data_IF_574548755582
#
_entry.id   IF_574548755582
#
_cell.length_a   1.000
_cell.length_b   1.000
_cell.length_c   1.000
_cell.angle_alpha   90.00
_cell.angle_beta   90.00
_cell.angle_gamma   90.00
#
_symmetry.space_group_name_H-M   'P 1'
#
loop_
_entity.id
_entity.type
_entity.pdbx_description
1 polymer ?
#
# COMPACT_ATOMS: atom_id res chain seq x y z
N UNK A 1 51.73 26.22 27.71
CA UNK A 1 50.00 25.71 27.71
C UNK A 1 50.11 25.52 29.17
N UNK A 2 48.72 26.38 29.26
CA UNK A 2 48.21 26.66 30.80
C UNK A 2 47.25 25.25 30.88
N UNK A 3 48.05 24.22 30.98
CA UNK A 3 47.10 22.38 31.66
C UNK A 3 45.92 23.05 32.59
N UNK A 4 44.61 22.97 32.71
CA UNK A 4 43.75 23.19 33.32
C UNK A 4 43.65 21.79 34.11
N UNK A 5 43.76 21.46 35.43
CA UNK A 5 44.23 20.68 36.19
C UNK A 5 42.27 20.86 36.67
N UNK A 6 41.85 20.00 36.40
CA UNK A 6 40.32 19.99 37.31
C UNK A 6 39.95 18.95 38.44
N UNK A 7 40.48 19.14 39.19
CA UNK A 7 39.83 18.80 40.45
C UNK A 7 38.85 18.11 41.02
N UNK A 8 38.11 17.09 40.01
CA UNK A 8 36.46 17.08 40.65
C UNK A 8 36.46 15.78 41.77
N UNK A 9 35.56 16.37 42.88
CA UNK A 9 35.26 15.27 43.74
C UNK A 9 34.37 13.94 43.40
N UNK A 10 34.81 12.81 43.93
CA UNK A 10 34.09 11.90 43.49
C UNK A 10 33.00 11.92 43.23
N UNK A 11 31.98 12.59 44.34
CA UNK A 11 30.33 12.85 44.05
C UNK A 11 30.15 13.42 43.00
N UNK A 12 30.30 14.57 42.50
CA UNK A 12 30.80 15.28 41.64
C UNK A 12 30.54 14.50 40.23
N UNK A 13 31.61 13.46 40.30
CA UNK A 13 31.74 13.00 38.62
C UNK A 13 30.60 11.97 38.61
N UNK A 14 30.59 11.19 39.71
CA UNK A 14 29.05 10.17 40.18
C UNK A 14 27.71 10.93 39.10
N UNK A 15 27.16 13.11 40.00
CA UNK A 15 26.51 13.29 39.22
C UNK A 15 26.24 14.00 37.67
N UNK A 16 27.81 13.64 37.52
CA UNK A 16 27.92 14.45 35.73
C UNK A 16 27.69 12.80 35.03
N UNK A 17 28.39 11.75 35.85
CA UNK A 17 27.63 10.93 34.73
C UNK A 17 26.65 10.55 34.59
N UNK A 18 25.81 10.51 35.59
CA UNK A 18 24.36 10.54 35.16
C UNK A 18 23.41 11.09 34.83
N UNK A 19 23.78 12.60 35.08
CA UNK A 19 23.28 13.54 34.00
C UNK A 19 23.70 13.31 32.33
N UNK A 20 24.94 12.79 31.99
CA UNK A 20 25.29 12.57 30.77
C UNK A 20 24.07 11.30 30.32
N UNK A 21 24.26 10.16 31.16
CA UNK A 21 23.49 9.55 30.55
C UNK A 21 22.42 9.41 30.33
N UNK A 22 21.23 10.19 31.32
CA UNK A 22 19.75 10.80 31.30
C UNK A 22 19.77 11.18 29.75
N UNK A 23 20.94 12.17 29.73
CA UNK A 23 20.67 13.09 28.51
C UNK A 23 20.74 11.97 27.13
N UNK A 24 21.00 11.00 27.18
CA UNK A 24 21.86 10.25 26.23
C UNK A 24 20.67 9.09 25.65
N UNK A 25 19.86 8.91 27.08
CA UNK A 25 18.74 7.98 26.79
C UNK A 25 17.60 8.62 26.63
N UNK A 26 17.29 9.71 26.74
CA UNK A 26 16.24 11.14 26.12
C UNK A 26 16.44 11.43 24.45
N UNK A 27 18.15 11.84 24.29
CA UNK A 27 17.96 11.90 23.14
C UNK A 27 17.60 10.54 21.96
N UNK A 28 17.90 9.55 22.47
CA UNK A 28 18.03 8.13 21.89
C UNK A 28 16.75 7.54 21.79
N UNK A 29 15.96 7.44 23.00
CA UNK A 29 14.61 7.90 23.27
C UNK A 29 13.43 8.61 21.94
N UNK A 30 13.78 9.67 21.67
CA UNK A 30 13.28 10.31 21.12
C UNK A 30 13.90 10.53 19.63
N UNK A 31 14.54 10.06 18.98
CA UNK A 31 15.13 9.56 17.93
C UNK A 31 14.00 8.45 17.51
N UNK A 32 14.58 7.47 18.34
CA UNK A 32 13.29 6.28 18.05
C UNK A 32 12.01 6.31 17.63
N UNK A 33 11.67 7.36 19.05
CA UNK A 33 10.09 7.64 18.48
C UNK A 33 9.56 8.55 17.73
N UNK A 34 10.37 9.85 16.92
CA UNK A 34 10.28 10.61 16.18
C UNK A 34 10.49 9.93 14.51
N UNK A 35 11.23 8.74 14.76
CA UNK A 35 11.37 8.59 13.82
C UNK A 35 10.02 7.11 13.02
N UNK A 36 9.09 7.14 14.01
CA UNK A 36 7.83 6.70 13.18
C UNK A 36 6.78 7.67 13.06
N UNK A 37 7.38 8.04 11.29
CA UNK A 37 6.42 7.89 10.46
C UNK A 37 5.06 6.80 10.85
N UNK A 38 4.24 7.56 11.01
CA UNK A 38 3.16 6.35 10.86
C UNK A 38 3.43 5.75 9.12
N UNK A 39 4.41 5.08 9.37
CA UNK A 39 4.27 3.31 8.11
C UNK A 39 3.15 2.60 8.43
N UNK A 40 2.01 3.49 7.61
CA UNK A 40 0.68 2.35 7.46
C UNK A 40 2.16 0.98 7.57
N UNK A 41 1.17 -0.46 8.21
CA UNK A 41 2.27 -1.43 7.83
C UNK A 41 2.09 -2.14 6.62
N UNK A 42 2.32 -1.51 5.35
CA UNK A 42 2.56 -2.43 4.22
C UNK A 42 2.12 -3.70 4.29
N UNK A 43 1.17 -4.18 3.99
CA UNK A 43 1.41 -5.64 3.66
C UNK A 43 2.21 -5.94 2.92
N UNK A 44 2.56 -6.94 2.99
CA UNK A 44 3.59 -7.87 2.16
C UNK A 44 3.33 -7.87 0.79
N UNK A 45 3.95 -7.74 -0.03
CA UNK A 45 3.47 -7.54 -1.56
C UNK A 45 2.92 -8.28 -1.79
N UNK A 46 1.62 -8.39 -2.65
CA UNK A 46 0.87 -9.89 -3.46
C UNK A 46 1.20 -10.20 -4.42
N UNK A 47 2.10 -10.96 -4.93
CA UNK A 47 2.51 -12.05 -6.27
C UNK A 47 1.48 -12.20 -7.31
N UNK A 48 1.26 -11.13 -8.33
CA UNK A 48 0.63 -11.47 -9.21
C UNK A 48 1.06 -11.84 -10.35
N UNK A 49 2.00 -12.52 -11.03
CA UNK A 49 2.95 -12.80 -11.81
C UNK A 49 2.07 -13.72 -12.84
N UNK A 50 1.93 -14.48 -12.27
CA UNK A 50 1.28 -16.11 -13.07
C UNK A 50 -0.75 -15.70 -12.50
N UNK A 51 -0.74 -16.14 -13.91
CA UNK A 51 -2.25 -16.60 -13.79
C UNK A 51 -2.91 -16.93 -12.99
N UNK A 52 -2.42 -18.32 -12.06
CA UNK A 52 -2.68 -19.15 -11.01
C UNK A 52 -2.87 -18.01 -9.54
N UNK A 53 -1.23 -17.18 -9.82
CA UNK A 53 -1.50 -15.91 -8.57
C UNK A 53 -2.77 -15.47 -8.36
N UNK A 54 -3.15 -14.74 -10.24
CA UNK A 54 -4.06 -14.18 -10.04
C UNK A 54 -5.51 -14.72 -9.79
N UNK A 55 -5.72 -15.45 -10.20
CA UNK A 55 -6.98 -16.52 -9.70
C UNK A 55 -7.03 -16.63 -8.43
N UNK A 56 -5.69 -17.37 -7.28
CA UNK A 56 -5.78 -17.13 -6.49
C UNK A 56 -5.94 -16.27 -5.19
N UNK A 57 -5.54 -15.12 -6.07
CA UNK A 57 -5.94 -13.63 -5.17
C UNK A 57 -7.29 -13.63 -5.27
N UNK A 58 -8.29 -13.42 -6.41
CA UNK A 58 -9.62 -13.22 -6.74
C UNK A 58 -10.57 -14.20 -5.58
N UNK A 59 -10.11 -15.82 -6.08
CA UNK A 59 -10.43 -17.03 -5.22
C UNK A 59 -10.86 -16.74 -3.83
N UNK A 60 -9.64 -16.13 -3.24
CA UNK A 60 -9.05 -16.15 -1.65
C UNK A 60 -10.57 -14.83 -1.51
N UNK A 61 -11.01 -14.15 -2.20
CA UNK A 61 -11.63 -13.13 -1.93
C UNK A 61 -13.22 -13.80 -2.12
N UNK A 62 -13.29 -14.95 -2.75
CA UNK A 62 -14.57 -15.09 -2.95
C UNK A 62 -15.05 -15.06 -4.54
N UNK A 63 -14.60 -14.38 -5.29
CA UNK A 63 -14.94 -14.24 -6.63
C UNK A 63 -14.88 -15.21 -7.51
N UNK A 64 -15.78 -15.99 -8.24
CA UNK A 64 -15.90 -16.26 -9.48
C UNK A 64 -15.64 -15.58 -10.83
N UNK A 65 -15.06 -16.74 -11.56
CA UNK A 65 -14.68 -15.67 -13.22
C UNK A 65 -13.97 -16.86 -13.95
N UNK A 66 -14.52 -16.03 -15.31
CA UNK A 66 -13.95 -16.27 -16.67
C UNK A 66 -12.23 -15.92 -16.75
N UNK A 67 -11.96 -16.69 -17.85
CA UNK A 67 -10.71 -16.50 -18.14
C UNK A 67 -10.66 -14.77 -18.61
N UNK A 68 -9.55 -14.06 -18.61
CA UNK A 68 -9.04 -12.50 -18.63
C UNK A 68 -9.09 -12.01 -19.94
N UNK A 69 -8.83 -10.85 -20.43
CA UNK A 69 -8.14 -10.50 -21.07
C UNK A 69 -7.02 -9.46 -20.48
N UNK A 70 -5.93 -8.99 -20.47
CA UNK A 70 -4.76 -8.26 -20.62
C UNK A 70 -4.46 -6.87 -21.89
N UNK A 71 -4.00 -6.09 -21.02
CA UNK A 71 -3.77 -5.23 -21.38
C UNK A 71 -2.31 -3.74 -21.01
N UNK A 72 -1.13 -3.39 -21.78
CA UNK A 72 -0.67 -2.70 -20.68
C UNK A 72 -0.80 -1.78 -20.70
N UNK A 73 -0.77 -0.56 -19.49
CA UNK A 73 -0.65 0.28 -19.80
C UNK A 73 -0.10 1.38 -18.78
N UNK A 74 0.60 2.82 -19.09
CA UNK A 74 1.18 3.50 -18.82
C UNK A 74 0.54 4.50 -17.37
N UNK A 75 1.11 4.31 -16.21
CA UNK A 75 0.49 5.08 -15.19
C UNK A 75 1.02 6.07 -15.41
N UNK A 76 -0.11 7.42 -15.35
CA UNK A 76 0.60 8.91 -15.82
C UNK A 76 1.44 9.37 -14.86
N UNK A 77 2.75 10.60 -15.60
CA UNK A 77 3.21 11.09 -14.66
C UNK A 77 2.75 12.08 -13.72
N UNK A 78 1.27 12.14 -14.15
CA UNK A 78 0.80 13.80 -13.63
C UNK A 78 -0.58 13.00 -13.74
N UNK A 79 -1.36 13.26 -12.38
CA UNK A 79 -2.72 12.52 -12.41
C UNK A 79 -3.62 13.82 -12.01
N UNK A 80 -4.92 13.52 -13.45
CA UNK A 80 -5.91 14.59 -13.20
C UNK A 80 -6.84 14.48 -12.25
N UNK A 81 -8.06 14.65 -12.40
CA UNK A 81 -9.38 14.44 -11.52
C UNK A 81 -9.78 13.22 -10.92
N UNK A 82 -9.44 12.64 -12.66
CA UNK A 82 -10.41 11.47 -12.63
C UNK A 82 -9.29 10.18 -12.02
N UNK A 83 -8.07 10.35 -12.05
CA UNK A 83 -7.05 9.87 -11.87
C UNK A 83 -6.53 9.68 -10.66
N UNK A 84 -7.54 10.97 -10.13
CA UNK A 84 -7.13 11.05 -8.11
C UNK A 84 -8.22 10.47 -7.80
N UNK A 85 -9.47 10.49 -8.36
CA UNK A 85 -10.30 10.06 -7.46
C UNK A 85 -10.77 8.56 -7.73
N UNK A 86 -10.11 7.64 -8.84
CA UNK A 86 -9.65 6.78 -9.20
C UNK A 86 -8.87 5.76 -8.18
N UNK A 87 -7.47 6.73 -7.74
CA UNK A 87 -6.38 5.96 -7.24
C UNK A 87 -7.03 6.55 -5.33
N UNK A 88 -8.10 7.54 -4.95
CA UNK A 88 -9.12 7.28 -4.32
C UNK A 88 -9.46 5.80 -3.42
N UNK A 89 -10.14 5.43 -4.50
CA UNK A 89 -10.74 3.89 -4.55
C UNK A 89 -9.62 2.95 -3.94
N UNK A 90 -8.71 3.02 -4.87
CA UNK A 90 -7.65 1.80 -4.64
C UNK A 90 -7.01 1.71 -2.86
N UNK A 91 -6.74 3.49 -2.94
CA UNK A 91 -6.20 3.74 -1.67
C UNK A 91 -6.98 3.02 -0.26
N UNK A 92 -8.59 2.38 -0.52
CA UNK A 92 -8.82 1.90 0.71
C UNK A 92 -8.72 0.52 0.67
N UNK A 93 -7.86 -0.12 -0.07
CA UNK A 93 -7.21 -1.34 0.02
C UNK A 93 -5.95 -1.30 0.26
N UNK A 94 -5.25 0.33 0.54
CA UNK A 94 -3.84 0.11 1.03
C UNK A 94 -3.01 0.56 -0.59
N UNK A 95 -3.62 -0.07 -1.75
CA UNK A 95 -2.54 0.30 -2.70
C UNK A 95 -3.08 2.16 -3.41
N UNK A 96 -1.45 2.00 -4.12
CA UNK A 96 -1.01 3.69 -3.88
C UNK A 96 -0.92 4.07 -5.61
N UNK A 97 -0.98 4.14 -6.39
CA UNK A 97 -1.01 4.45 -7.97
C UNK A 97 -0.11 5.49 -8.21
N UNK A 98 -0.23 6.72 -7.04
CA UNK A 98 1.29 7.53 -7.01
C UNK A 98 2.69 7.13 -6.84
N UNK A 99 2.73 6.17 -6.05
CA UNK A 99 3.96 5.24 -6.29
C UNK A 99 4.46 5.00 -7.00
N UNK A 100 4.06 4.82 -8.53
CA UNK A 100 3.75 3.80 -9.31
C UNK A 100 3.75 4.72 -10.94
N UNK A 101 4.13 6.27 -10.45
CA UNK A 101 3.74 7.34 -11.86
C UNK A 101 5.07 6.84 -13.11
N UNK A 102 4.48 7.13 -14.08
CA UNK A 102 5.80 6.73 -14.93
C UNK A 102 5.78 5.51 -15.33
N UNK A 103 5.19 4.20 -14.66
CA UNK A 103 5.60 2.93 -14.65
C UNK A 103 4.43 2.40 -15.80
N UNK A 104 5.05 1.89 -16.35
CA UNK A 104 4.18 0.53 -17.10
C UNK A 104 3.66 -0.64 -16.11
N UNK A 105 2.50 -0.95 -16.60
CA UNK A 105 2.04 -1.83 -15.52
C UNK A 105 0.63 -2.70 -16.70
N UNK A 106 0.44 -4.18 -16.52
CA UNK A 106 -0.62 -5.42 -17.17
C UNK A 106 -1.96 -4.95 -15.95
N UNK A 107 -3.22 -4.22 -16.74
CA UNK A 107 -4.57 -4.56 -16.88
C UNK A 107 -5.04 -5.98 -16.97
N UNK A 108 -5.44 -6.62 -15.81
CA UNK A 108 -6.32 -7.86 -16.08
C UNK A 108 -7.70 -7.55 -16.00
N UNK A 109 -8.62 -7.84 -16.71
CA UNK A 109 -9.77 -7.67 -16.45
C UNK A 109 -10.44 -9.00 -16.85
N UNK A 110 -11.10 -9.24 -15.37
CA UNK A 110 -12.17 -11.03 -15.31
C UNK A 110 -13.61 -10.65 -15.09
N UNK A 111 -13.96 -10.93 -16.30
CA UNK A 111 -15.82 -11.33 -15.73
C UNK A 111 -16.20 -12.17 -14.70
N UNK A 112 -16.48 -11.42 -13.79
CA UNK A 112 -17.43 -12.04 -12.47
C UNK A 112 -18.91 -12.66 -12.87
N UNK A 113 -18.46 -13.65 -12.16
CA UNK A 113 -20.03 -14.72 -12.56
C UNK A 113 -20.60 -14.91 -11.43
N UNK A 114 -20.24 -14.37 -10.26
CA UNK A 114 -21.26 -14.78 -8.68
C UNK A 114 -21.42 -13.36 -8.29
N UNK A 115 -21.64 -12.18 -8.68
CA UNK A 115 -21.92 -11.26 -8.41
C UNK A 115 -23.94 -10.53 -8.91
N UNK A 116 -24.35 -11.31 -7.68
CA UNK A 116 -25.96 -11.35 -7.51
C UNK A 116 -26.36 -12.13 -8.82
N UNK A 117 -27.44 -11.44 -9.32
CA UNK A 117 -27.98 -11.57 -10.58
C UNK A 117 -27.35 -10.54 -11.84
N UNK A 118 -26.38 -9.35 -11.81
CA UNK A 118 -25.76 -8.90 -12.08
C UNK A 118 -24.55 -9.53 -13.38
N UNK A 119 -24.55 -10.10 -14.88
CA UNK A 119 -22.95 -10.32 -15.56
C UNK A 119 -22.29 -9.74 -16.34
N UNK A 120 -22.69 -8.02 -16.09
CA UNK A 120 -21.62 -7.49 -16.77
C UNK A 120 -20.53 -7.01 -15.63
N UNK A 121 -20.28 -7.40 -14.54
CA UNK A 121 -19.51 -7.35 -13.57
C UNK A 121 -18.10 -7.60 -14.12
N UNK A 122 -17.32 -6.57 -13.76
CA UNK A 122 -15.76 -7.03 -13.86
C UNK A 122 -14.99 -6.68 -13.01
N UNK A 123 -13.71 -7.31 -13.00
CA UNK A 123 -12.69 -7.20 -11.76
C UNK A 123 -11.48 -7.03 -12.25
N UNK A 124 -10.91 -5.49 -12.18
CA UNK A 124 -9.55 -5.56 -12.62
C UNK A 124 -8.39 -5.19 -11.47
N UNK A 125 -7.61 -6.05 -11.61
CA UNK A 125 -6.06 -6.44 -11.24
C UNK A 125 -5.37 -5.62 -12.27
N UNK A 126 -4.41 -4.35 -11.24
CA UNK A 126 -3.29 -3.28 -11.94
C UNK A 126 -1.79 -4.12 -11.74
N UNK A 127 -1.08 -4.96 -12.41
CA UNK A 127 -0.01 -5.44 -12.22
C UNK A 127 1.48 -4.83 -12.29
N UNK A 128 2.03 -4.41 -11.70
CA UNK A 128 3.69 -3.88 -11.84
C UNK A 128 4.29 -4.75 -11.59
N UNK A 129 5.97 -5.05 -12.02
CA UNK A 129 6.65 -5.79 -12.11
C UNK A 129 6.12 -7.03 -11.26
N UNK A 130 5.28 -7.70 -11.59
CA UNK A 130 4.53 -9.10 -11.06
C UNK A 130 3.89 -8.97 -9.42
N UNK A 131 3.49 -7.70 -9.23
CA UNK A 131 2.90 -7.12 -7.46
C UNK A 131 1.41 -6.75 -8.01
N UNK A 132 0.98 -7.04 -7.67
CA UNK A 132 -0.76 -6.59 -7.41
C UNK A 132 -0.32 -4.51 -6.55
N UNK A 133 -0.70 -4.15 -7.41
CA UNK A 133 -0.54 -2.36 -7.37
C UNK A 133 -2.12 -1.42 -7.16
N UNK A 134 -2.99 -2.27 -7.08
CA UNK A 134 -4.41 -1.80 -7.89
C UNK A 134 -5.18 -3.04 -8.31
N UNK A 135 -6.22 -3.29 -7.33
CA UNK A 135 -7.88 -3.96 -7.94
C UNK A 135 -9.36 -3.22 -7.64
N UNK A 136 -10.06 -3.64 -8.90
CA UNK A 136 -11.20 -2.75 -8.10
C UNK A 136 -12.13 -3.66 -9.13
N UNK A 137 -13.37 -3.39 -8.53
CA UNK A 137 -14.97 -3.75 -9.22
C UNK A 137 -15.63 -2.91 -9.92
N UNK A 138 -16.22 -3.25 -10.99
CA UNK A 138 -16.62 -2.38 -11.85
C UNK A 138 -18.02 -3.14 -12.80
N UNK A 139 -18.78 -2.27 -12.42
CA UNK A 139 -20.22 -2.33 -13.53
C UNK A 139 -19.76 -1.16 -15.08
N UNK A 140 -19.17 -1.77 -16.37
CA UNK A 140 -19.55 -0.17 -16.94
C UNK A 140 -20.63 0.20 -17.58
N UNK A 141 -21.66 -0.40 -17.29
CA UNK A 141 -22.97 0.22 -17.47
C UNK A 141 -23.27 1.65 -17.36
N UNK A 142 -23.79 2.00 -18.26
CA UNK A 142 -24.18 3.94 -18.25
C UNK A 142 -25.48 4.20 -17.48
N UNK A 143 -25.89 3.23 -17.02
CA UNK A 143 -27.33 3.56 -15.95
C UNK A 143 -27.28 3.38 -14.50
N UNK A 144 -26.44 2.31 -14.39
CA UNK A 144 -26.36 1.67 -13.19
C UNK A 144 -24.60 1.14 -12.78
N UNK A 145 -24.03 2.02 -13.38
CA UNK A 145 -22.47 1.36 -13.38
C UNK A 145 -21.35 2.10 -12.11
N UNK A 146 -20.95 1.48 -11.49
CA UNK A 146 -20.48 1.82 -10.30
C UNK A 146 -18.66 1.38 -10.53
N UNK A 147 -17.96 2.16 -9.43
CA UNK A 147 -16.67 1.57 -9.59
C UNK A 147 -16.14 1.24 -7.95
N UNK A 148 -15.46 0.28 -7.45
CA UNK A 148 -15.32 0.27 -5.84
C UNK A 148 -14.38 -0.29 -5.86
N UNK A 149 -13.34 -0.83 -4.70
CA UNK A 149 -12.35 -1.42 -4.34
C UNK A 149 -12.94 -3.02 -4.37
N UNK A 150 -11.89 -3.69 -4.61
CA UNK A 150 -12.20 -4.85 -4.74
C UNK A 150 -12.17 -5.54 -3.63
N UNK A 151 -13.29 -5.90 -2.72
CA UNK A 151 -12.90 -6.51 -1.55
C UNK A 151 -13.67 -7.75 -1.68
N UNK A 152 -13.89 -8.75 -0.37
CA UNK A 152 -14.39 -9.77 0.07
C UNK A 152 -15.82 -9.72 -0.87
N UNK A 153 -15.71 -10.95 -0.89
CA UNK A 153 -17.50 -11.49 -1.84
C UNK A 153 -18.60 -11.79 -0.56
N UNK A 154 -18.98 -10.54 0.11
CA UNK A 154 -20.24 -10.65 0.94
C UNK A 154 -21.52 -11.06 0.30
N UNK A 155 -22.04 -11.66 -0.75
CA UNK A 155 -22.83 -11.99 -1.33
C UNK A 155 -23.45 -13.44 -0.38
N UNK A 156 -23.97 -12.85 0.41
CA UNK A 156 -24.47 -14.60 1.03
C UNK A 156 -25.97 -14.06 1.34
#
# INVERSE_FOLDING_TARGET
>A
MKVLTIKAKPKTLFGIILAVTGIVVIILTFLSNHSRKAETASAAPISCSTSEQRAEYLSSLGWEFSAESEKEITIPEQFNEVYRNYNTVLKKQGFNLEEHKGKTATLYTYNITNYGSKKNIIADLIVCDGVLIGADLCDPSAEHGFLKALDKNDTT
#
